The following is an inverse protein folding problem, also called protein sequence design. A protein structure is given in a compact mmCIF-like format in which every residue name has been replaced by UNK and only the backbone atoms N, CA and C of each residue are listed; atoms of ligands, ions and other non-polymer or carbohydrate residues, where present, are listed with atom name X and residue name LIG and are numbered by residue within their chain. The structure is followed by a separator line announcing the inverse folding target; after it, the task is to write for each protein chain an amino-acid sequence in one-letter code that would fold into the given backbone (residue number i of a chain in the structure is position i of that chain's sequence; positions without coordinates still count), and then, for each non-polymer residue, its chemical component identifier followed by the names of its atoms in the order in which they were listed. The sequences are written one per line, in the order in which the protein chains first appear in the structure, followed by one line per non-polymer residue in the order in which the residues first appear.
data_IF_115547677712
#
_entry.id   IF_115547677712
#
_cell.length_a   1.000
_cell.length_b   1.000
_cell.length_c   1.000
_cell.angle_alpha   90.00
_cell.angle_beta   90.00
_cell.angle_gamma   90.00
#
_symmetry.space_group_name_H-M   'P 1'
#
loop_
_entity.id
_entity.type
_entity.pdbx_description
1 polymer ?
#
# COMPACT_ATOMS: atom_id res chain seq x y z
N UNK A 1 20.65 -8.69 -1.54
CA UNK A 1 20.17 -7.49 -2.02
C UNK A 1 19.35 -6.80 -1.71
N UNK A 2 19.26 -5.44 -0.40
CA UNK A 2 18.34 -4.85 -0.54
C UNK A 2 18.11 -3.57 -1.30
N UNK A 3 16.70 -3.84 -1.57
CA UNK A 3 16.29 -3.01 -2.73
C UNK A 3 15.73 -1.40 -1.89
N UNK A 4 16.03 -0.49 -2.28
CA UNK A 4 15.27 0.78 -1.70
C UNK A 4 14.03 1.37 -2.03
N UNK A 5 13.11 1.14 -0.71
CA UNK A 5 11.84 1.76 -1.37
C UNK A 5 11.47 3.16 -1.49
N UNK A 6 10.84 3.62 -2.26
CA UNK A 6 10.04 5.16 -1.87
C UNK A 6 8.63 5.07 -1.95
N UNK A 7 8.04 6.10 -1.03
CA UNK A 7 6.35 6.16 -1.33
C UNK A 7 6.31 7.30 -2.31
N UNK A 8 5.67 6.85 -3.17
CA UNK A 8 4.90 8.23 -3.99
C UNK A 8 4.54 9.19 -2.94
N UNK A 9 3.76 10.43 -3.29
CA UNK A 9 3.16 11.11 -2.74
C UNK A 9 2.04 10.79 -2.26
N UNK A 10 1.12 10.43 -3.45
CA UNK A 10 0.03 9.23 -3.56
C UNK A 10 -0.18 8.08 -2.72
N UNK A 11 0.44 7.45 -2.50
CA UNK A 11 0.79 6.55 -1.49
C UNK A 11 0.71 6.78 -0.41
N UNK A 12 1.67 7.90 -0.15
CA UNK A 12 1.98 8.54 1.25
C UNK A 12 0.04 9.03 1.45
N UNK A 13 -0.44 10.07 1.00
CA UNK A 13 -1.39 10.29 1.09
C UNK A 13 -2.76 9.39 1.25
N UNK A 14 -2.61 7.68 0.44
CA UNK A 14 -3.44 7.52 0.92
C UNK A 14 -3.51 6.84 2.32
N UNK A 15 -2.21 6.26 2.83
CA UNK A 15 -2.49 5.95 4.34
C UNK A 15 -2.76 6.72 4.96
N UNK A 16 -2.45 8.02 5.05
CA UNK A 16 -2.76 9.29 5.78
C UNK A 16 -4.13 9.04 6.23
N UNK A 17 -4.99 8.87 5.23
CA UNK A 17 -6.24 9.16 4.91
C UNK A 17 -7.00 8.12 5.76
N UNK A 18 -6.37 6.81 5.16
CA UNK A 18 -6.85 5.52 5.59
C UNK A 18 -6.50 5.40 7.42
N UNK A 19 -5.48 5.89 7.74
CA UNK A 19 -4.99 5.94 9.31
C UNK A 19 -6.24 7.24 10.23
N UNK A 20 -6.57 7.86 9.07
CA UNK A 20 -7.68 8.75 9.91
C UNK A 20 -9.49 8.30 10.06
N UNK A 21 -9.44 7.34 8.73
CA UNK A 21 -10.89 6.79 8.80
C UNK A 21 -10.66 5.83 9.63
N UNK A 22 -9.46 5.11 10.16
CA UNK A 22 -9.47 4.36 11.34
C UNK A 22 -9.25 4.64 12.03
N UNK A 23 -8.52 5.87 12.54
CA UNK A 23 -8.75 6.54 13.57
C UNK A 23 -10.11 6.94 14.47
N UNK A 24 -11.32 7.58 13.19
CA UNK A 24 -12.71 7.61 14.00
C UNK A 24 -13.42 6.74 13.86
N UNK A 25 -13.35 5.39 12.84
CA UNK A 25 -14.05 4.44 12.92
C UNK A 25 -13.98 3.20 14.37
N UNK A 26 -12.52 3.56 14.52
CA UNK A 26 -12.11 1.95 15.60
C UNK A 26 -10.69 2.26 16.42
N UNK A 27 -10.33 3.50 16.21
CA UNK A 27 -9.44 3.85 17.69
C UNK A 27 -8.13 4.22 16.88
N UNK A 28 -7.13 4.76 17.60
CA UNK A 28 -6.05 5.19 17.66
C UNK A 28 -4.89 3.46 17.26
N UNK A 29 -5.51 2.79 18.09
CA UNK A 29 -5.05 1.47 18.05
C UNK A 29 -4.71 0.33 17.10
N UNK A 30 -6.00 0.58 16.26
CA UNK A 30 -6.60 -0.31 15.15
C UNK A 30 -5.55 1.23 14.34
N UNK A 31 -5.95 2.06 14.18
CA UNK A 31 -4.91 2.71 13.18
C UNK A 31 -3.90 2.62 12.74
N UNK A 32 -3.24 2.64 13.97
CA UNK A 32 -1.64 2.53 14.11
C UNK A 32 -1.39 1.48 13.62
N UNK A 33 -2.05 0.16 14.30
CA UNK A 33 -1.67 -1.31 13.53
C UNK A 33 -1.81 -1.82 12.30
N UNK A 34 -2.69 -1.06 11.43
CA UNK A 34 -3.19 -0.78 10.36
C UNK A 34 -2.01 -0.37 9.39
N UNK A 35 -1.23 1.00 10.30
CA UNK A 35 -0.38 1.58 9.01
C UNK A 35 0.56 0.82 9.38
N UNK A 36 1.21 0.53 10.81
CA UNK A 36 2.51 -0.82 10.73
C UNK A 36 2.61 -1.79 9.79
N UNK A 37 1.22 -2.48 9.57
CA UNK A 37 1.20 -3.39 8.69
C UNK A 37 1.66 -3.28 7.25
N UNK A 38 1.51 -1.84 7.28
CA UNK A 38 1.49 -1.58 5.52
C UNK A 38 2.90 -0.71 5.64
N UNK A 39 3.48 -0.75 6.33
CA UNK A 39 5.36 -0.65 6.59
C UNK A 39 5.98 -2.02 6.52
N UNK A 40 5.57 -2.70 7.16
CA UNK A 40 5.98 -3.69 7.40
C UNK A 40 5.75 -4.73 6.26
N UNK A 41 4.71 -5.20 5.24
CA UNK A 41 4.67 -5.53 3.93
C UNK A 41 5.41 -5.01 3.30
N UNK A 42 5.74 -3.36 3.23
CA UNK A 42 6.49 -2.79 2.26
C UNK A 42 8.03 -3.55 2.36
N UNK A 43 8.54 -3.68 3.43
CA UNK A 43 9.52 -4.27 3.90
C UNK A 43 10.25 -5.51 3.19
N UNK A 44 8.76 -6.02 3.21
CA UNK A 44 9.29 -7.81 2.88
C UNK A 44 9.69 -7.53 1.35
N UNK A 45 9.37 -6.49 0.52
CA UNK A 45 9.51 -6.38 -0.62
C UNK A 45 10.73 -5.87 -0.84
N UNK A 46 11.67 -5.21 -0.01
CA UNK A 46 13.14 -4.99 -0.12
C UNK A 46 14.40 -6.14 -0.39
N UNK A 47 13.45 -7.16 -0.02
CA UNK A 47 13.81 -8.68 -0.54
C UNK A 47 13.47 -9.48 -1.34
N UNK A 48 12.08 -9.20 -1.69
CA UNK A 48 11.44 -10.17 -2.40
C UNK A 48 10.68 -9.01 -3.22
N UNK A 49 11.18 -8.55 -3.90
CA UNK A 49 10.60 -7.31 -4.88
C UNK A 49 9.22 -7.69 -6.11
N UNK A 50 9.59 -9.41 -6.08
CA UNK A 50 8.39 -9.89 -7.01
C UNK A 50 7.16 -10.52 -6.09
N UNK A 51 7.19 -10.16 -4.96
CA UNK A 51 6.45 -11.09 -3.88
C UNK A 51 4.73 -10.54 -4.42
N UNK A 52 4.24 -9.51 -4.93
CA UNK A 52 3.13 -9.26 -5.46
C UNK A 52 2.63 -9.69 -6.84
N UNK A 53 1.79 -9.86 -7.02
CA UNK A 53 1.36 -10.41 -8.38
C UNK A 53 1.10 -9.04 -9.17
N UNK A 54 1.07 -9.49 -10.78
CA UNK A 54 1.13 -8.17 -11.73
C UNK A 54 -0.85 -8.07 -12.06
N UNK A 55 -0.43 -6.81 -12.00
CA UNK A 55 -1.92 -6.18 -12.05
C UNK A 55 -2.79 -6.36 -12.89
N UNK A 56 -2.08 -6.47 -14.44
CA UNK A 56 -2.93 -6.35 -15.39
C UNK A 56 -3.15 -5.60 -16.26
N UNK A 57 -3.12 -4.47 -15.73
CA UNK A 57 -3.30 -2.87 -15.97
C UNK A 57 -2.49 -1.93 -16.51
N UNK A 58 -1.36 -2.30 -15.92
CA UNK A 58 -0.30 -1.78 -16.83
C UNK A 58 1.22 -2.71 -16.40
N UNK A 59 2.14 -2.40 -17.38
CA UNK A 59 2.87 -3.61 -17.33
C UNK A 59 3.76 -4.17 -16.33
N UNK A 60 3.96 -2.82 -15.57
CA UNK A 60 5.22 -3.08 -14.39
C UNK A 60 4.35 -3.06 -13.21
N UNK A 61 3.29 -2.96 -13.37
CA UNK A 61 2.55 -2.61 -12.04
C UNK A 61 2.75 -4.07 -10.99
N UNK A 62 2.52 -3.95 -10.11
CA UNK A 62 2.30 -5.15 -9.07
C UNK A 62 1.04 -4.85 -7.98
N UNK A 63 0.82 -5.81 -6.96
CA UNK A 63 -0.11 -6.04 -6.18
C UNK A 63 0.03 -6.44 -5.46
N UNK A 64 0.38 -6.35 -3.74
CA UNK A 64 0.85 -6.80 -2.82
C UNK A 64 -0.54 -6.74 -1.98
N UNK A 65 -1.34 -8.25 -1.67
CA UNK A 65 -2.86 -7.96 -0.83
C UNK A 65 -2.08 -8.13 0.42
N UNK A 66 -2.71 -7.37 1.32
CA UNK A 66 -2.46 -7.73 3.01
C UNK A 66 -3.34 -8.02 3.64
N UNK A 67 -2.52 -9.25 4.57
CA UNK A 67 -3.42 -10.52 4.90
C UNK A 67 -4.42 -9.95 5.84
N UNK A 68 -5.52 -10.42 6.35
CA UNK A 68 -6.50 -10.02 7.04
C UNK A 68 -6.71 -8.73 7.23
N UNK A 69 -6.29 -7.84 6.37
CA UNK A 69 -6.53 -6.06 6.26
C UNK A 69 -7.30 -6.27 4.77
N UNK A 70 -8.20 -5.39 4.63
CA UNK A 70 -9.05 -5.02 3.20
C UNK A 70 -8.53 -4.31 2.27
N UNK A 71 -6.89 -4.24 1.66
CA UNK A 71 -6.07 -3.48 1.49
C UNK A 71 -5.04 -4.16 0.62
N UNK A 72 -4.68 -3.64 -0.45
CA UNK A 72 -3.28 -3.85 -1.40
C UNK A 72 -2.87 -2.46 -1.82
N UNK A 73 -1.65 -2.91 -2.43
CA UNK A 73 -0.82 -2.11 -1.91
C UNK A 73 0.12 -2.10 -3.03
N UNK A 74 0.08 -1.04 -4.49
CA UNK A 74 0.40 -1.22 -5.43
C UNK A 74 1.23 -0.66 -6.06
N UNK A 75 2.70 -0.90 -6.72
CA UNK A 75 3.87 -0.48 -6.59
C UNK A 75 4.57 -1.42 -7.73
N UNK A 76 5.56 -0.72 -8.02
CA UNK A 76 6.65 -0.79 -9.15
C UNK A 76 7.86 -1.06 -8.76
N UNK A 77 8.23 -2.38 -9.76
CA UNK A 77 9.67 -2.42 -9.71
C UNK A 77 10.37 -1.40 -10.40
N UNK A 78 11.31 -0.90 -10.16
CA UNK A 78 12.42 0.24 -11.31
C UNK A 78 13.92 -0.89 -10.90
N UNK A 79 14.43 -0.35 -11.81
CA UNK A 79 15.95 -0.96 -11.99
C UNK A 79 16.77 -0.94 -10.42
N UNK A 80 16.59 0.08 -9.99
CA UNK A 80 17.38 0.01 -8.64
C UNK A 80 16.57 0.74 -7.43
N UNK A 81 15.20 0.53 -7.55
CA UNK A 81 14.26 0.94 -6.48
C UNK A 81 12.95 0.56 -6.51
N UNK A 82 12.57 0.28 -5.51
CA UNK A 82 10.92 -0.29 -5.89
C UNK A 82 10.06 1.01 -5.54
N UNK A 83 9.11 1.33 -6.12
CA UNK A 83 8.29 2.72 -5.76
C UNK A 83 6.75 2.23 -5.42
N UNK A 84 6.46 2.66 -4.17
CA UNK A 84 4.73 2.50 -3.42
C UNK A 84 3.94 3.61 -4.36
N UNK A 85 2.73 3.11 -4.98
CA UNK A 85 2.14 4.18 -5.94
C UNK A 85 0.83 4.47 -5.19
N UNK A 86 0.49 3.55 -4.60
CA UNK A 86 -1.28 3.36 -4.01
C UNK A 86 -1.07 2.37 -3.16
N UNK A 87 -2.25 2.75 -2.20
CA UNK A 87 -2.87 1.75 -1.01
C UNK A 87 -3.81 2.04 -0.71
N UNK A 88 -4.99 1.04 -1.20
CA UNK A 88 -6.47 1.05 -1.44
C UNK A 88 -6.89 0.69 -0.67
N UNK A 89 -8.05 0.44 -0.68
CA UNK A 89 -9.27 -0.15 0.55
C UNK A 89 -9.77 -1.11 -1.00
N UNK A 90 -9.87 -2.66 -0.91
CA UNK A 90 -10.25 -2.96 -1.61
C UNK A 90 -11.64 -3.04 -2.32
N UNK A 91 -12.34 -2.53 -1.00
CA UNK A 91 -13.70 -2.37 -1.67
C UNK A 91 -14.71 -0.72 -1.26
N UNK A 92 -13.96 0.20 -0.31
CA UNK A 92 -14.24 1.46 -0.04
C UNK A 92 -13.60 2.36 -0.62
N UNK A 93 -13.93 3.22 -0.58
CA UNK A 93 -13.55 4.67 -1.02
C UNK A 93 -13.20 5.53 0.79
N UNK A 94 -11.71 5.50 0.75
CA UNK A 94 -11.47 6.12 2.12
C UNK A 94 -11.38 7.60 1.37
N UNK A 95 -11.88 8.62 2.59
CA UNK A 95 -11.94 9.86 2.25
C UNK A 95 -12.60 10.62 1.40
N UNK A 96 -13.37 9.92 0.18
CA UNK A 96 -13.73 9.86 -1.04
C UNK A 96 -12.49 10.30 -2.36
N UNK A 97 -11.20 9.52 -1.69
CA UNK A 97 -10.35 9.85 -2.41
C UNK A 97 -9.98 9.17 -3.15
N UNK A 98 -9.63 7.99 -3.39
CA UNK A 98 -9.29 7.08 -4.42
C UNK A 98 -10.83 6.81 -5.03
N UNK A 99 -10.62 6.25 -6.39
CA UNK A 99 -11.73 6.15 -7.60
C UNK A 99 -11.50 4.51 -7.61
N UNK A 100 -12.60 4.33 -7.55
CA UNK A 100 -13.23 2.75 -7.83
C UNK A 100 -12.95 2.73 -8.98
N UNK A 101 -12.01 3.13 -10.07
CA UNK A 101 -11.76 2.12 -11.37
C UNK A 101 -11.32 1.15 -11.51
#
# INVERSE_FOLDING_TARGET
MITPVEWEKQARADREAIFFYLYEEAGVLVATATDDKFVSMVDILRENPLAGTKTGSAEKQRKLVVPRFPFIIVYVVENTSIRILRVLHTSRKIAGRYNKS
#
